data_IF_428737885914
#
_entry.id   IF_428737885914
#
_cell.length_a   1.000
_cell.length_b   1.000
_cell.length_c   1.000
_cell.angle_alpha   90.00
_cell.angle_beta   90.00
_cell.angle_gamma   90.00
#
_symmetry.space_group_name_H-M   'P 1'
#
loop_
_entity.id
_entity.type
_entity.pdbx_description
1 polymer ?
#
# COMPACT_ATOMS: atom_id res chain seq x y z
N UNK A 1 -11.34 10.32 -3.91
CA UNK A 1 -10.07 9.69 -3.78
C UNK A 1 -9.80 9.49 -5.17
N UNK A 2 -8.44 9.35 -5.26
CA UNK A 2 -8.11 8.32 -6.70
C UNK A 2 -7.13 7.38 -6.57
N UNK A 3 -6.98 6.55 -7.64
CA UNK A 3 -6.21 5.28 -7.83
C UNK A 3 -5.01 5.16 -8.65
N UNK A 4 -3.88 5.34 -8.18
CA UNK A 4 -3.13 5.47 -9.36
C UNK A 4 -2.48 4.02 -9.64
N UNK A 5 -2.25 3.67 -10.27
CA UNK A 5 -1.45 2.10 -10.90
C UNK A 5 0.23 2.40 -11.51
N UNK A 6 0.88 2.23 -10.74
CA UNK A 6 2.26 2.27 -11.48
C UNK A 6 2.62 0.80 -11.84
N UNK A 7 2.17 0.71 -13.52
CA UNK A 7 2.84 -0.50 -14.40
C UNK A 7 4.01 -0.49 -14.64
N UNK A 8 4.78 -0.82 -14.00
CA UNK A 8 7.12 -1.10 -14.03
C UNK A 8 7.35 -1.66 -15.03
N UNK A 9 6.82 -1.43 -16.36
CA UNK A 9 6.82 -2.35 -17.31
C UNK A 9 6.51 -3.72 -17.93
N UNK A 10 5.27 -4.16 -17.12
CA UNK A 10 4.54 -5.36 -17.64
C UNK A 10 4.29 -5.44 -18.96
N UNK A 11 4.35 -6.62 -19.34
CA UNK A 11 4.20 -7.47 -20.29
C UNK A 11 2.80 -8.63 -20.72
N UNK A 12 1.56 -8.57 -21.45
CA UNK A 12 1.24 -7.32 -21.84
C UNK A 12 1.30 -5.99 -20.74
N UNK A 13 1.07 -4.88 -21.24
CA UNK A 13 1.01 -3.72 -20.85
C UNK A 13 0.04 -3.92 -19.95
N UNK A 14 -0.58 -3.31 -18.85
CA UNK A 14 -1.30 -3.48 -17.45
C UNK A 14 -2.78 -2.54 -18.55
N UNK A 15 -2.25 -1.53 -19.06
CA UNK A 15 -4.03 -0.57 -19.47
C UNK A 15 -4.62 -1.28 -20.20
N UNK A 16 -3.97 -2.03 -21.22
CA UNK A 16 -4.75 -2.98 -22.31
C UNK A 16 -5.78 -4.21 -21.39
N UNK A 17 -5.08 -4.46 -20.27
CA UNK A 17 -5.69 -5.80 -19.75
C UNK A 17 -7.01 -4.71 -18.75
N UNK A 18 -6.42 -3.44 -18.13
CA UNK A 18 -7.55 -2.43 -17.12
C UNK A 18 -8.75 -2.40 -18.01
N UNK A 19 -8.65 -2.06 -19.10
CA UNK A 19 -9.75 -1.46 -20.57
C UNK A 19 -10.67 -2.88 -20.65
N UNK A 20 -10.26 -3.77 -20.64
CA UNK A 20 -11.05 -4.96 -20.97
C UNK A 20 -11.80 -5.76 -19.89
N UNK A 21 -11.35 -5.72 -18.88
CA UNK A 21 -12.02 -6.48 -17.68
C UNK A 21 -13.00 -5.15 -16.79
N UNK A 22 -12.98 -3.64 -17.93
CA UNK A 22 -14.39 -3.00 -17.42
C UNK A 22 -14.23 -2.33 -15.83
N UNK A 23 -13.25 -1.68 -15.68
CA UNK A 23 -13.11 -1.19 -14.22
C UNK A 23 -13.93 0.28 -14.12
N UNK A 24 -15.20 0.11 -13.18
CA UNK A 24 -16.35 1.22 -12.83
C UNK A 24 -15.10 2.69 -12.93
N UNK A 25 -15.88 3.71 -13.65
CA UNK A 25 -15.35 4.82 -13.38
C UNK A 25 -15.49 5.26 -12.20
N UNK A 26 -16.05 5.15 -11.30
CA UNK A 26 -16.22 5.37 -10.22
C UNK A 26 -14.59 4.79 -9.11
N UNK A 27 -13.82 4.28 -9.59
CA UNK A 27 -12.71 3.97 -9.19
C UNK A 27 -12.06 5.08 -9.17
N UNK A 28 -12.04 6.06 -10.44
CA UNK A 28 -10.61 6.91 -10.77
C UNK A 28 -9.55 6.86 -11.13
N UNK A 29 -9.21 5.86 -11.21
CA UNK A 29 -8.19 4.56 -11.71
C UNK A 29 -7.21 5.65 -12.72
N UNK A 30 -6.14 5.78 -12.63
CA UNK A 30 -5.42 6.32 -13.97
C UNK A 30 -3.83 5.82 -13.62
N UNK A 31 -3.23 4.82 -14.51
CA UNK A 31 -2.18 3.82 -15.32
C UNK A 31 -1.33 5.05 -15.38
N UNK A 32 -0.37 4.76 -14.97
CA UNK A 32 1.64 5.68 -14.90
C UNK A 32 2.01 4.19 -15.28
N UNK A 33 2.54 4.24 -16.92
CA UNK A 33 3.88 3.22 -17.20
C UNK A 33 4.60 3.54 -17.35
N UNK A 34 6.12 2.59 -16.78
CA UNK A 34 7.70 2.45 -17.03
C UNK A 34 7.66 2.16 -18.54
N UNK A 35 8.45 2.42 -19.66
CA UNK A 35 8.89 1.95 -20.55
C UNK A 35 9.22 0.57 -20.36
N UNK A 36 10.41 0.47 -19.31
CA UNK A 36 10.93 -0.85 -19.29
C UNK A 36 10.93 -0.83 -17.19
N UNK A 37 11.19 -2.20 -16.92
CA UNK A 37 11.10 -2.32 -15.32
C UNK A 37 12.32 -1.27 -14.60
N UNK A 38 12.34 -0.86 -13.65
CA UNK A 38 12.78 0.08 -12.45
C UNK A 38 12.47 -0.72 -11.26
N UNK A 39 12.07 -1.13 -10.90
CA UNK A 39 11.57 -2.01 -9.69
C UNK A 39 10.80 -0.64 -8.84
N UNK A 40 10.17 -2.26 -7.42
CA UNK A 40 9.47 -1.39 -6.82
C UNK A 40 9.76 -0.56 -6.12
N UNK A 41 10.82 0.20 -5.40
CA UNK A 41 11.22 1.72 -5.45
C UNK A 41 10.71 2.77 -6.18
N UNK A 42 11.53 2.77 -6.95
CA UNK A 42 11.04 3.54 -8.35
C UNK A 42 9.67 4.10 -8.81
N UNK A 43 9.08 2.76 -9.00
CA UNK A 43 7.56 2.68 -9.25
C UNK A 43 6.36 3.35 -7.97
N UNK A 44 7.28 2.98 -6.64
CA UNK A 44 6.58 3.82 -5.51
C UNK A 44 6.92 5.61 -5.89
N UNK A 45 8.42 6.22 -5.68
CA UNK A 45 8.05 7.31 -6.02
C UNK A 45 7.66 7.81 -7.24
N UNK A 46 7.66 7.02 -8.24
CA UNK A 46 6.43 7.21 -9.62
C UNK A 46 5.43 7.56 -8.79
N UNK A 47 4.42 6.90 -8.19
CA UNK A 47 3.42 6.95 -7.70
C UNK A 47 3.28 8.27 -7.11
N UNK A 48 3.69 8.29 -5.93
CA UNK A 48 4.14 8.76 -4.69
C UNK A 48 4.37 10.24 -5.22
N UNK A 49 5.22 10.47 -6.39
CA UNK A 49 5.20 12.16 -6.81
C UNK A 49 4.14 12.82 -7.43
N UNK A 50 3.40 11.65 -8.18
CA UNK A 50 2.23 11.76 -9.38
C UNK A 50 0.58 11.84 -8.65
N UNK A 51 0.81 11.75 -7.21
CA UNK A 51 -0.64 11.29 -6.04
C UNK A 51 -0.59 13.44 -5.85
N UNK A 52 -2.16 13.44 -5.88
CA UNK A 52 -2.21 14.96 -5.41
C UNK A 52 -3.24 14.90 -4.23
N UNK A 53 -3.78 13.52 -3.86
CA UNK A 53 -4.76 13.33 -2.61
C UNK A 53 -3.66 13.91 -1.27
N UNK A 54 -4.60 14.34 -0.35
CA UNK A 54 -4.01 14.93 0.75
C UNK A 54 -2.77 14.25 1.18
N UNK A 55 -3.74 12.59 1.59
CA UNK A 55 -2.78 11.80 1.97
C UNK A 55 -2.46 10.75 0.49
N UNK A 56 -1.14 9.89 1.24
CA UNK A 56 -0.83 8.93 0.10
C UNK A 56 -0.82 8.10 0.73
N UNK A 57 -1.50 6.51 0.40
CA UNK A 57 -1.40 5.01 0.39
C UNK A 57 -0.51 4.15 -0.29
N UNK A 58 0.30 3.61 0.14
CA UNK A 58 0.50 2.23 -0.67
C UNK A 58 0.74 1.27 -0.77
N UNK A 59 -0.02 0.30 -1.45
CA UNK A 59 -0.40 -0.68 -1.51
C UNK A 59 0.23 -1.61 -2.03
N UNK A 60 0.39 -2.91 -1.99
CA UNK A 60 0.64 -3.93 -2.80
C UNK A 60 -0.32 -4.22 -3.70
N UNK A 61 -0.30 -4.95 -5.06
CA UNK A 61 -1.56 -5.15 -5.89
C UNK A 61 -2.18 -6.13 -5.66
N UNK A 62 -2.07 -7.31 -4.50
CA UNK A 62 -2.80 -8.23 -4.31
C UNK A 62 -3.23 -7.90 -2.81
N UNK A 63 -4.04 -6.81 -2.53
CA UNK A 63 -4.64 -6.84 -0.98
C UNK A 63 -6.25 -7.04 -1.03
N UNK A 64 -6.72 -7.03 -0.06
CA UNK A 64 -8.09 -6.81 0.07
C UNK A 64 -8.47 -6.00 1.48
N UNK A 65 -8.70 -4.76 1.38
CA UNK A 65 -8.65 -3.79 2.54
C UNK A 65 -10.15 -4.31 3.27
N UNK A 66 -10.07 -4.25 4.34
CA UNK A 66 -11.04 -4.29 4.89
C UNK A 66 -12.11 -3.20 4.76
N UNK A 67 -13.55 -3.52 4.64
CA UNK A 67 -14.45 -1.89 5.15
C UNK A 67 -14.44 -0.98 6.02
N UNK A 68 -14.13 0.35 5.88
CA UNK A 68 -13.73 1.36 6.66
C UNK A 68 -12.62 1.40 7.57
N UNK A 69 -11.43 0.86 6.59
CA UNK A 69 -10.22 0.95 6.67
C UNK A 69 -9.66 2.31 6.54
N UNK A 70 -9.77 2.88 5.88
CA UNK A 70 -9.52 4.51 5.86
C UNK A 70 -9.37 5.45 6.97
N UNK A 71 -10.60 4.94 7.59
CA UNK A 71 -10.68 6.34 8.80
C UNK A 71 -9.77 6.75 9.89
N UNK A 72 -9.32 5.36 10.58
CA UNK A 72 -8.34 5.33 11.56
C UNK A 72 -7.30 6.11 10.80
N UNK A 73 -6.41 5.65 9.76
CA UNK A 73 -5.37 6.28 9.20
C UNK A 73 -5.54 7.15 8.60
N UNK A 74 -6.82 8.16 8.19
CA UNK A 74 -7.41 9.51 8.34
C UNK A 74 -7.21 10.34 9.64
N UNK A 75 -7.60 9.52 10.71
CA UNK A 75 -7.38 10.56 12.05
C UNK A 75 -5.96 10.35 11.97
N UNK A 76 -5.13 9.22 12.50
CA UNK A 76 -3.87 9.86 12.61
C UNK A 76 -2.73 10.53 12.12
N UNK A 77 -3.21 10.03 10.57
CA UNK A 77 -2.47 11.15 9.68
C UNK A 77 -2.89 12.90 9.71
N UNK A 78 -4.24 12.80 10.12
CA UNK A 78 -4.86 14.70 10.61
C UNK A 78 -3.97 14.96 11.48
N UNK A 79 -3.65 14.04 12.78
CA UNK A 79 -3.24 14.65 14.04
C UNK A 79 -1.87 14.76 14.12
N UNK A 80 -0.85 14.26 12.78
CA UNK A 80 0.34 14.54 12.96
C UNK A 80 0.83 14.48 11.38
N UNK A 81 1.54 15.81 10.81
CA UNK A 81 1.74 16.12 9.25
C UNK A 81 3.33 14.81 8.94
N UNK A 82 4.07 14.99 9.88
CA UNK A 82 5.33 13.80 9.85
C UNK A 82 4.91 12.76 10.31
N UNK A 83 4.08 11.77 9.99
CA UNK A 83 3.98 10.56 10.47
C UNK A 83 3.35 9.42 9.11
N UNK A 84 4.29 8.02 9.43
CA UNK A 84 4.01 7.28 8.49
C UNK A 84 2.54 6.33 9.13
N UNK A 85 2.01 5.68 8.74
CA UNK A 85 0.73 4.87 9.32
C UNK A 85 0.69 3.78 8.86
N UNK A 86 0.86 2.17 9.00
CA UNK A 86 0.95 0.95 8.93
C UNK A 86 -0.14 0.20 8.99
N UNK A 87 -0.86 -0.03 8.17
CA UNK A 87 -1.95 -0.69 8.76
C UNK A 87 -2.15 -2.33 9.34
N UNK A 88 -2.99 -2.74 9.88
CA UNK A 88 -3.19 -3.97 10.58
C UNK A 88 -3.24 -4.71 9.28
N UNK A 89 -2.12 -5.83 9.21
CA UNK A 89 -2.07 -6.85 7.70
C UNK A 89 -2.64 -8.23 8.13
N UNK A 90 -3.24 -8.49 7.59
CA UNK A 90 -4.25 -10.11 7.87
C UNK A 90 -3.36 -10.83 6.95
N UNK A 91 -3.82 -12.26 6.79
CA UNK A 91 -3.65 -13.12 5.67
C UNK A 91 -4.90 -13.30 4.96
N UNK A 92 -4.61 -13.79 3.50
CA UNK A 92 -5.76 -14.18 2.81
C UNK A 92 -4.99 -15.34 2.34
N UNK A 93 -6.58 -15.81 1.76
CA UNK A 93 -6.04 -17.64 1.50
C UNK A 93 -5.73 -17.41 -0.25
N UNK A 94 -4.97 -18.00 -0.13
CA UNK A 94 -4.02 -17.89 -1.85
C UNK A 94 -5.35 -18.63 -2.90
N UNK A 95 -6.32 -19.26 -2.28
CA UNK A 95 -7.50 -20.42 -3.32
C UNK A 95 -8.71 -19.35 -3.52
N UNK A 96 -8.86 -19.14 -2.26
CA UNK A 96 -10.27 -17.85 -2.05
C UNK A 96 -9.76 -16.92 -2.04
N UNK A 97 -9.13 -15.82 -1.91
CA UNK A 97 -8.71 -14.62 -1.58
C UNK A 97 -10.37 -14.02 -0.76
N UNK A 98 -10.01 -14.91 0.21
CA UNK A 98 -10.92 -14.55 1.69
C UNK A 98 -10.11 -13.85 2.53
N UNK A 99 -9.96 -13.22 3.96
CA UNK A 99 -9.26 -13.02 5.10
C UNK A 99 -9.29 -14.65 5.74
N UNK A 100 -8.39 -14.95 5.70
CA UNK A 100 -7.98 -15.93 7.00
C UNK A 100 -9.22 -15.88 8.71
N UNK A 101 -9.87 -16.80 8.93
CA UNK A 101 -10.44 -16.05 10.01
C UNK A 101 -9.72 -16.73 11.05
N UNK A 102 -9.23 -15.49 12.23
CA UNK A 102 -8.38 -15.43 13.32
C UNK A 102 -6.94 -15.51 12.98
N UNK A 103 -6.55 -15.43 11.86
CA UNK A 103 -5.60 -15.10 11.02
C UNK A 103 -4.39 -14.52 12.12
N UNK A 104 -3.01 -14.24 11.74
CA UNK A 104 -2.51 -13.36 12.34
C UNK A 104 -2.16 -12.47 11.65
N UNK A 105 -2.64 -11.35 12.66
CA UNK A 105 -2.37 -9.53 12.13
C UNK A 105 -1.04 -9.23 12.99
N UNK A 106 -0.33 -8.72 11.95
CA UNK A 106 1.09 -8.38 12.22
C UNK A 106 0.51 -6.42 11.29
N UNK A 107 2.15 -5.86 11.91
CA UNK A 107 2.15 -4.07 11.67
C UNK A 107 3.59 -3.73 12.07
N UNK A 108 3.72 -4.60 13.17
CA UNK A 108 4.97 -4.25 13.61
C UNK A 108 6.46 -5.21 13.26
N UNK A 109 7.79 -4.38 12.60
CA UNK A 109 8.52 -4.66 12.58
C UNK A 109 10.01 -4.53 12.94
N UNK A 110 10.94 -5.18 12.92
CA UNK A 110 12.49 -5.20 13.20
C UNK A 110 13.33 -5.58 12.20
N UNK A 111 14.17 -4.91 12.07
CA UNK A 111 15.69 -5.57 11.32
C UNK A 111 16.29 -6.39 12.23
N UNK A 112 16.82 -7.37 12.37
CA UNK A 112 18.15 -8.01 12.85
C UNK A 112 19.80 -7.33 12.74
N UNK A 113 20.49 -7.76 12.78
CA UNK A 113 21.87 -7.20 12.40
C UNK A 113 22.22 -8.05 11.06
N UNK A 114 21.63 -8.78 10.69
CA UNK A 114 22.23 -9.38 9.24
C UNK A 114 21.21 -8.58 8.34
N UNK A 115 20.40 -7.86 8.62
CA UNK A 115 19.40 -7.04 7.69
C UNK A 115 18.28 -8.25 7.72
N UNK A 116 17.73 -8.76 8.30
CA UNK A 116 16.66 -9.71 7.98
C UNK A 116 15.41 -8.71 8.79
N UNK A 117 14.31 -9.10 7.98
CA UNK A 117 13.02 -8.43 8.45
C UNK A 117 12.12 -9.73 9.53
N UNK A 118 11.62 -9.48 10.32
CA UNK A 118 11.20 -10.10 11.67
C UNK A 118 9.83 -9.15 12.29
N UNK A 119 8.71 -9.87 12.17
CA UNK A 119 7.57 -9.34 13.15
C UNK A 119 7.77 -9.43 14.62
N UNK A 120 7.15 -8.59 15.47
CA UNK A 120 7.33 -8.94 16.74
C UNK A 120 6.08 -7.71 17.23
N UNK A 121 5.64 -8.49 18.60
CA UNK A 121 4.02 -7.54 19.08
C UNK A 121 4.87 -7.09 20.44
N UNK A 122 3.58 -6.11 21.07
CA UNK A 122 4.15 -4.93 22.20
C UNK A 122 2.54 -4.61 22.36
N UNK A 123 2.57 -3.97 23.41
CA UNK A 123 1.41 -2.80 23.90
C UNK A 123 1.32 -1.39 23.46
N UNK A 124 2.60 -1.45 22.03
CA UNK A 124 2.70 0.12 21.91
C UNK A 124 1.78 0.26 20.55
N UNK A 125 1.59 1.40 19.98
CA UNK A 125 1.06 2.22 18.75
C UNK A 125 2.94 2.12 17.72
N UNK A 126 3.99 1.66 18.31
CA UNK A 126 4.58 2.47 17.65
C UNK A 126 5.84 1.50 17.14
N UNK A 127 5.69 1.85 15.44
CA UNK A 127 6.60 0.71 14.82
C UNK A 127 8.04 1.87 14.82
N UNK A 128 9.30 0.72 15.10
CA UNK A 128 10.36 1.20 14.79
C UNK A 128 10.90 0.93 13.52
N UNK A 129 10.36 0.10 12.42
CA UNK A 129 10.32 0.13 11.00
C UNK A 129 9.14 -0.84 10.59
N UNK A 130 8.75 -0.26 9.16
CA UNK A 130 7.65 -0.46 8.40
C UNK A 130 7.81 -1.51 7.55
N UNK A 131 6.76 -2.44 7.51
CA UNK A 131 7.45 -3.74 5.95
C UNK A 131 7.59 -2.87 4.92
N UNK A 132 7.01 -1.69 4.39
CA UNK A 132 7.63 -1.22 3.56
C UNK A 132 6.19 -1.63 2.47
N UNK A 133 5.85 -2.19 2.12
CA UNK A 133 4.48 -2.91 1.31
C UNK A 133 3.11 -2.08 1.41
N UNK A 134 3.04 -2.18 2.91
CA UNK A 134 1.71 -1.34 3.16
C UNK A 134 2.30 -0.09 3.90
N UNK A 135 1.75 1.45 3.34
CA UNK A 135 2.23 2.21 4.56
C UNK A 135 1.33 3.80 3.71
N UNK A 136 0.88 4.38 4.62
CA UNK A 136 0.35 5.60 4.37
C UNK A 136 0.97 6.66 5.41
N UNK A 137 0.70 7.74 4.38
CA UNK A 137 1.67 9.36 4.69
C UNK A 137 0.88 10.43 4.11
N UNK A 138 1.13 11.85 5.09
CA UNK A 138 0.52 13.03 4.29
C UNK A 138 1.42 13.63 3.34
N UNK A 139 0.63 13.92 1.98
CA UNK A 139 1.69 14.66 0.50
C UNK A 139 2.64 15.30 1.22
N UNK A 140 2.01 16.46 2.59
CA UNK A 140 3.34 17.28 2.49
C UNK A 140 4.50 17.13 3.27
N UNK A 141 4.63 15.22 3.66
CA UNK A 141 5.85 15.20 4.22
C UNK A 141 5.86 13.82 3.29
N UNK A 142 5.46 13.04 2.49
CA UNK A 142 5.98 12.28 1.12
C UNK A 142 6.71 13.62 0.13
#
# INVERSE_FOLDING_TARGET
QEILVVDDGSSPPLEGELKQHGIDEKCRLRVIRHEKPWGLMIAKQTGGDAAVGKYIGFYDCHVAPAPDWHKETFALLRAKTRRLVVPMIGELNMDTWDEVPNGPLTAKCYINFNADFWWYDDESDNIPIISGGLVATTRAWW
#
